data_IF_488425142205
#
_entry.id   IF_488425142205
#
_cell.length_a   1.000
_cell.length_b   1.000
_cell.length_c   1.000
_cell.angle_alpha   90.00
_cell.angle_beta   90.00
_cell.angle_gamma   90.00
#
_symmetry.space_group_name_H-M   'P 1'
#
loop_
_entity.id
_entity.type
_entity.pdbx_description
1 polymer ?
#
# COMPACT_ATOMS: atom_id res chain seq x y z
N UNK A 1 36.78 -3.72 -7.92
CA UNK A 1 36.78 -4.69 -8.90
C UNK A 1 35.89 -4.68 -9.74
N UNK A 2 34.77 -3.68 -10.07
CA UNK A 2 33.93 -3.20 -11.17
C UNK A 2 33.17 -4.36 -11.47
N UNK A 3 32.88 -5.65 -10.75
CA UNK A 3 31.92 -6.74 -10.68
C UNK A 3 30.34 -6.22 -10.02
N UNK A 4 29.66 -6.16 -10.77
CA UNK A 4 28.47 -6.30 -10.26
C UNK A 4 28.34 -7.15 -9.15
N UNK A 5 27.16 -6.82 -7.93
CA UNK A 5 27.26 -6.81 -6.47
C UNK A 5 25.93 -7.23 -6.11
N UNK A 6 25.28 -8.25 -5.78
CA UNK A 6 24.05 -8.63 -5.29
C UNK A 6 24.46 -8.49 -3.98
N UNK A 7 23.84 -7.98 -3.11
CA UNK A 7 23.28 -8.27 -1.71
C UNK A 7 21.98 -9.06 -0.95
N UNK A 8 22.15 -10.42 -0.44
CA UNK A 8 20.64 -11.03 0.04
C UNK A 8 21.18 -11.13 1.72
N UNK A 9 19.81 -10.35 2.29
CA UNK A 9 19.90 -9.65 3.26
C UNK A 9 18.83 -10.56 4.55
N UNK A 10 20.09 -11.36 5.12
CA UNK A 10 19.29 -12.25 5.71
C UNK A 10 19.16 -11.41 7.47
N UNK A 11 18.15 -10.89 8.12
CA UNK A 11 17.90 -9.78 8.89
C UNK A 11 16.61 -10.42 9.69
N UNK A 12 16.17 -10.10 11.02
CA UNK A 12 15.42 -10.19 11.69
C UNK A 12 14.41 -8.67 12.21
N UNK A 13 14.99 -7.65 12.07
CA UNK A 13 14.52 -6.59 11.89
C UNK A 13 14.97 -5.70 10.77
N UNK A 14 14.26 -4.34 10.01
CA UNK A 14 14.57 -3.41 9.58
C UNK A 14 16.13 -3.17 9.49
N UNK A 15 16.96 -2.63 8.51
CA UNK A 15 18.51 -2.46 9.10
C UNK A 15 18.79 -0.80 8.12
N UNK A 16 18.64 0.13 8.62
CA UNK A 16 18.96 1.31 7.89
C UNK A 16 20.65 1.37 6.77
N UNK A 17 20.42 0.67 5.96
CA UNK A 17 22.03 0.41 5.18
C UNK A 17 22.15 1.82 4.80
N UNK A 18 23.62 2.50 5.03
CA UNK A 18 24.02 3.08 4.62
C UNK A 18 24.12 3.18 3.10
N UNK A 19 23.83 4.40 2.04
CA UNK A 19 24.24 4.55 0.65
C UNK A 19 25.65 3.42 0.44
N UNK A 20 25.67 2.44 0.33
CA UNK A 20 27.14 1.98 0.17
C UNK A 20 28.11 2.52 -0.90
N UNK A 21 29.05 2.80 -0.49
CA UNK A 21 30.29 3.87 -1.12
C UNK A 21 30.43 2.97 -2.57
N UNK A 22 30.03 2.02 -2.88
CA UNK A 22 30.02 1.32 -4.15
C UNK A 22 28.22 0.72 -3.79
N UNK A 23 27.37 1.51 -5.40
CA UNK A 23 26.26 0.49 -5.03
C UNK A 23 26.16 -0.58 -5.09
N UNK A 24 25.36 -1.51 -4.89
CA UNK A 24 24.93 -2.84 -4.83
C UNK A 24 23.87 -2.78 -6.20
N UNK A 25 24.33 -3.76 -7.23
CA UNK A 25 23.35 -3.30 -8.62
C UNK A 25 21.72 -4.56 -8.33
N UNK A 26 21.88 -4.84 -6.88
CA UNK A 26 20.39 -5.31 -6.43
C UNK A 26 20.47 -5.67 -5.18
N UNK A 27 19.53 -5.72 -4.58
CA UNK A 27 19.42 -5.89 -3.15
C UNK A 27 18.27 -6.53 -3.18
N UNK A 28 18.58 -8.05 -2.51
CA UNK A 28 16.96 -8.77 -1.62
C UNK A 28 16.69 -9.32 -0.39
N UNK A 29 16.17 -8.57 0.01
CA UNK A 29 15.20 -9.04 1.79
C UNK A 29 14.69 -10.53 1.74
N UNK A 30 16.10 -11.45 2.13
CA UNK A 30 15.33 -12.30 2.51
C UNK A 30 14.87 -13.01 3.96
N UNK A 31 14.84 -11.51 4.83
CA UNK A 31 14.22 -12.11 6.08
C UNK A 31 14.92 -13.20 7.20
N UNK A 32 14.43 -14.17 7.66
CA UNK A 32 14.90 -15.60 7.64
C UNK A 32 13.97 -16.11 7.45
N UNK A 33 14.80 -16.91 6.22
CA UNK A 33 13.93 -17.71 5.28
C UNK A 33 13.48 -19.53 5.55
N UNK A 34 13.96 -19.24 7.03
CA UNK A 34 13.70 -20.84 7.19
C UNK A 34 14.44 -21.86 6.99
N UNK A 35 14.32 -23.05 7.05
CA UNK A 35 15.27 -24.23 6.47
C UNK A 35 16.01 -24.53 5.20
N UNK A 36 14.43 -24.15 4.35
CA UNK A 36 14.40 -24.03 2.75
C UNK A 36 14.75 -22.65 2.27
N UNK A 37 15.02 -22.04 2.88
CA UNK A 37 15.76 -19.98 2.76
C UNK A 37 16.32 -20.25 1.61
N UNK A 38 17.96 -20.80 1.39
CA UNK A 38 18.67 -20.65 0.26
C UNK A 38 18.27 -21.58 -1.06
N UNK A 39 17.44 -22.30 -0.90
CA UNK A 39 16.76 -22.75 -2.11
C UNK A 39 15.82 -21.75 -2.83
N UNK A 40 14.84 -21.18 -1.96
CA UNK A 40 14.21 -20.04 -2.33
C UNK A 40 14.69 -18.70 -2.84
N UNK A 41 15.70 -18.15 -2.01
CA UNK A 41 16.55 -17.01 -2.83
C UNK A 41 16.88 -17.50 -3.79
N UNK A 42 18.04 -18.50 -3.98
CA UNK A 42 18.18 -18.94 -5.63
C UNK A 42 17.14 -19.22 -6.66
N UNK A 43 16.14 -19.41 -6.03
CA UNK A 43 15.03 -19.37 -7.12
C UNK A 43 14.64 -18.16 -7.66
N UNK A 44 14.52 -17.19 -6.39
CA UNK A 44 14.15 -15.96 -6.46
C UNK A 44 15.62 -15.58 -7.55
N UNK A 45 16.33 -15.18 -7.10
CA UNK A 45 17.62 -14.78 -8.06
C UNK A 45 18.56 -15.39 -9.43
N UNK A 46 17.95 -16.34 -9.43
CA UNK A 46 17.64 -17.03 -10.93
C UNK A 46 16.19 -16.81 -11.62
N UNK A 47 15.30 -16.63 -11.20
CA UNK A 47 14.35 -15.74 -11.80
C UNK A 47 13.55 -17.01 -12.32
N UNK A 48 13.36 -18.20 -11.26
CA UNK A 48 12.48 -19.79 -11.17
C UNK A 48 11.17 -18.83 -10.77
N UNK A 49 11.64 -17.83 -9.71
CA UNK A 49 9.99 -17.81 -8.82
C UNK A 49 10.18 -15.79 -8.59
N UNK A 50 9.01 -15.31 -8.94
CA UNK A 50 8.44 -13.76 -9.25
C UNK A 50 8.61 -13.28 -7.97
N UNK A 51 9.58 -12.47 -7.49
CA UNK A 51 9.71 -11.52 -6.22
C UNK A 51 8.14 -11.18 -5.80
N UNK A 52 7.40 -11.72 -5.07
CA UNK A 52 6.42 -11.30 -4.91
C UNK A 52 5.86 -10.48 -3.16
N UNK A 53 7.60 -10.43 -2.78
CA UNK A 53 7.44 -9.98 -1.51
C UNK A 53 7.01 -8.29 -1.36
N UNK A 54 6.38 -7.74 -0.11
CA UNK A 54 6.21 -6.64 -0.04
C UNK A 54 6.52 -6.03 1.90
N UNK A 55 7.25 -5.01 2.02
CA UNK A 55 7.95 -4.70 2.74
C UNK A 55 6.54 -4.37 4.26
N UNK A 56 6.53 -5.30 5.13
CA UNK A 56 5.20 -5.10 6.18
C UNK A 56 5.69 -4.12 7.14
N UNK A 57 6.91 -3.46 7.03
CA UNK A 57 7.35 -2.21 7.78
C UNK A 57 7.55 -1.17 6.71
N UNK A 58 8.08 0.11 7.57
CA UNK A 58 8.56 1.05 6.90
C UNK A 58 10.29 1.03 6.97
N UNK A 59 11.12 1.06 6.34
CA UNK A 59 12.40 1.07 6.54
C UNK A 59 13.03 2.18 7.22
N UNK A 60 13.68 2.77 7.65
CA UNK A 60 14.11 4.26 8.04
C UNK A 60 15.78 4.38 7.08
N UNK A 61 15.81 5.54 7.31
CA UNK A 61 17.25 6.15 6.83
C UNK A 61 17.63 5.63 7.49
N UNK A 62 17.94 6.03 8.88
CA UNK A 62 19.33 5.99 9.90
C UNK A 62 18.18 5.46 10.92
N UNK A 63 18.71 4.97 12.45
CA UNK A 63 18.18 4.97 13.44
C UNK A 63 17.87 6.11 14.10
N UNK A 64 17.82 7.29 13.65
CA UNK A 64 17.54 8.88 14.43
C UNK A 64 16.54 8.78 13.97
N UNK A 65 15.87 8.51 12.29
CA UNK A 65 14.61 9.00 11.97
C UNK A 65 13.21 8.08 13.07
N UNK A 66 13.58 7.18 13.75
CA UNK A 66 12.72 6.67 14.96
C UNK A 66 11.87 7.61 15.63
N UNK A 67 10.46 6.86 15.66
CA UNK A 67 9.87 6.34 15.25
C UNK A 67 9.39 6.52 13.66
N UNK A 68 9.28 5.72 12.48
CA UNK A 68 9.32 5.77 11.60
C UNK A 68 8.17 4.56 10.96
N UNK A 69 6.80 5.04 10.50
CA UNK A 69 5.88 3.81 10.15
C UNK A 69 4.82 4.67 9.68
N UNK A 70 3.93 3.90 8.55
CA UNK A 70 3.49 4.85 6.89
C UNK A 70 2.02 5.64 8.10
N UNK A 71 1.52 5.07 8.76
CA UNK A 71 -0.27 5.38 9.84
C UNK A 71 -0.01 6.42 10.55
N UNK A 72 1.49 6.73 10.73
CA UNK A 72 1.25 7.96 11.57
C UNK A 72 -0.08 9.19 11.66
N UNK A 73 0.10 9.58 12.77
CA UNK A 73 -1.07 11.03 12.61
C UNK A 73 -0.20 11.94 11.56
N UNK A 74 -1.26 12.59 10.88
CA UNK A 74 -1.15 13.54 9.82
C UNK A 74 -0.62 15.29 11.00
N UNK A 75 0.68 14.92 11.40
CA UNK A 75 1.19 16.51 11.95
C UNK A 75 1.60 17.07 10.93
N UNK A 76 1.36 17.27 9.28
CA UNK A 76 1.95 17.83 8.76
C UNK A 76 4.00 18.08 8.36
N UNK A 77 4.53 17.57 9.29
CA UNK A 77 5.95 17.70 9.34
C UNK A 77 6.57 16.53 8.34
N UNK A 78 7.42 17.86 7.83
CA UNK A 78 8.13 17.27 6.29
C UNK A 78 9.56 16.86 6.11
N UNK A 79 9.89 17.01 7.29
CA UNK A 79 11.81 16.78 7.95
C UNK A 79 11.99 17.02 8.64
N UNK A 80 13.54 16.58 9.15
CA UNK A 80 14.33 16.72 9.85
C UNK A 80 15.36 18.30 9.32
N UNK A 81 15.78 18.60 9.88
CA UNK A 81 17.09 19.83 9.69
C UNK A 81 18.20 19.19 8.53
N UNK A 82 18.48 17.81 8.80
CA UNK A 82 19.62 17.35 8.39
C UNK A 82 19.68 16.21 7.49
N UNK A 83 18.22 15.81 7.55
CA UNK A 83 17.16 14.56 6.69
C UNK A 83 15.84 14.58 6.44
N UNK A 84 15.54 14.24 5.08
CA UNK A 84 14.03 14.02 4.86
C UNK A 84 13.63 12.90 6.29
N UNK A 85 12.07 13.28 6.13
CA UNK A 85 11.59 12.84 7.23
C UNK A 85 10.79 11.52 6.38
N UNK A 86 10.76 11.11 4.90
CA UNK A 86 10.23 10.29 4.05
C UNK A 86 11.18 8.55 4.55
N UNK A 87 11.14 7.93 4.92
CA UNK A 87 11.57 6.52 4.69
C UNK A 87 12.52 5.81 3.63
N UNK A 88 13.54 5.42 3.74
CA UNK A 88 13.87 4.82 2.31
C UNK A 88 13.29 3.84 1.70
N UNK A 89 12.45 3.09 2.36
CA UNK A 89 11.69 2.32 1.72
C UNK A 89 10.07 2.49 2.28
N UNK A 90 8.97 2.32 1.94
CA UNK A 90 7.68 2.52 2.42
C UNK A 90 7.16 1.27 2.54
N UNK A 91 6.37 1.57 3.31
CA UNK A 91 5.67 0.15 3.66
C UNK A 91 4.86 -0.16 2.54
N UNK A 92 4.85 -1.40 2.05
CA UNK A 92 4.14 -2.46 1.16
C UNK A 92 5.51 -1.94 -0.20
N UNK A 93 6.38 -1.77 0.08
CA UNK A 93 7.05 -1.68 -0.84
C UNK A 93 7.94 -2.70 -1.49
N UNK A 94 8.27 -3.15 -2.62
CA UNK A 94 8.38 -4.48 -2.94
C UNK A 94 8.65 -4.19 -4.90
N UNK A 95 9.65 -4.73 -5.25
CA UNK A 95 9.95 -4.28 -6.76
C UNK A 95 9.53 -5.62 -7.29
N UNK A 96 9.20 -5.75 -8.96
CA UNK A 96 9.42 -7.12 -9.67
C UNK A 96 10.51 -7.04 -10.76
N UNK A 97 10.46 -8.17 -11.35
CA UNK A 97 10.68 -8.43 -12.41
C UNK A 97 10.11 -7.65 -13.87
N UNK A 98 9.23 -8.29 -13.63
CA UNK A 98 8.12 -6.52 -14.59
C UNK A 98 7.96 -5.74 -13.68
N UNK A 99 7.50 -4.88 -14.94
CA UNK A 99 6.57 -3.55 -14.83
C UNK A 99 4.74 -3.61 -15.06
N UNK A 100 4.08 -2.84 -13.72
CA UNK A 100 2.65 -2.54 -13.77
C UNK A 100 2.36 -1.41 -13.80
N UNK A 101 1.73 -1.09 -14.21
CA UNK A 101 1.14 0.47 -14.29
C UNK A 101 -0.31 0.34 -13.62
N UNK A 102 -0.85 1.53 -13.32
CA UNK A 102 -1.79 1.59 -11.94
C UNK A 102 -2.86 1.94 -12.75
N UNK A 103 -4.30 2.43 -12.73
CA UNK A 103 -5.13 3.30 -13.21
C UNK A 103 -5.70 3.56 -11.89
N UNK A 104 -6.71 4.91 -12.33
CA UNK A 104 -7.32 5.56 -11.04
C UNK A 104 -8.25 4.71 -10.18
N UNK A 105 -8.22 4.61 -8.87
CA UNK A 105 -9.52 4.02 -8.45
C UNK A 105 -11.14 4.73 -8.77
N UNK A 106 -11.99 3.66 -9.27
CA UNK A 106 -13.13 3.76 -9.61
C UNK A 106 -14.61 3.79 -8.21
N UNK A 107 -15.11 4.82 -7.83
CA UNK A 107 -15.92 3.96 -7.17
C UNK A 107 -17.09 3.48 -7.45
N UNK A 108 -17.92 2.81 -7.20
CA UNK A 108 -19.40 2.61 -7.75
C UNK A 108 -20.25 3.77 -7.03
N UNK A 109 -20.09 4.38 -5.93
CA UNK A 109 -20.49 5.66 -5.71
C UNK A 109 -19.64 7.22 -4.83
N UNK A 110 -19.94 7.84 -5.46
CA UNK A 110 -18.99 8.90 -4.52
C UNK A 110 -20.03 9.56 -3.33
N UNK A 111 -20.84 8.80 -2.34
CA UNK A 111 -21.52 9.05 -1.57
C UNK A 111 -21.94 8.16 -0.82
N UNK A 112 -21.86 7.71 0.84
CA UNK A 112 -22.83 7.02 1.43
C UNK A 112 -22.73 7.18 2.71
N UNK A 113 -23.93 6.80 3.48
CA UNK A 113 -24.67 7.08 4.44
C UNK A 113 -23.78 6.23 5.87
N UNK A 114 -24.03 6.94 7.07
CA UNK A 114 -23.20 6.09 7.92
C UNK A 114 -23.58 5.00 8.31
N UNK A 115 -25.02 4.80 8.01
CA UNK A 115 -26.17 3.41 8.65
C UNK A 115 -25.91 2.57 7.50
N UNK A 116 -25.41 2.62 6.47
CA UNK A 116 -25.37 1.53 5.59
C UNK A 116 -24.12 2.38 4.55
N UNK A 117 -22.81 2.24 4.86
CA UNK A 117 -21.59 2.48 4.13
C UNK A 117 -20.75 2.00 3.36
N UNK A 118 -21.92 1.20 2.14
CA UNK A 118 -21.27 -0.30 1.11
C UNK A 118 -21.11 0.89 -0.13
N UNK A 119 -20.37 0.24 -0.38
CA UNK A 119 -19.22 0.66 -2.07
C UNK A 119 -18.76 -0.25 -2.55
N UNK A 120 -18.57 -0.44 -3.60
CA UNK A 120 -17.00 -0.52 -4.16
C UNK A 120 -15.75 0.07 -4.73
N UNK A 121 -14.83 -0.39 -4.36
CA UNK A 121 -13.42 0.57 -5.28
C UNK A 121 -12.81 -0.20 -5.76
N UNK A 122 -13.01 -0.19 -7.33
CA UNK A 122 -12.16 -0.62 -8.31
C UNK A 122 -10.90 -0.30 -8.82
N UNK A 123 -9.89 -0.86 -9.42
CA UNK A 123 -8.41 -0.53 -9.80
C UNK A 123 -7.93 -1.59 -11.24
N UNK A 124 -7.99 -0.79 -12.17
CA UNK A 124 -7.24 -1.25 -13.24
C UNK A 124 -5.67 -1.85 -13.03
N UNK A 125 -5.30 -2.83 -13.08
CA UNK A 125 -3.35 -2.92 -13.14
C UNK A 125 -3.32 -3.90 -14.46
N UNK A 126 -2.20 -3.05 -15.01
CA UNK A 126 -1.72 -3.57 -16.67
C UNK A 126 -0.40 -4.05 -15.87
N UNK A 127 -0.55 -5.11 -16.53
CA UNK A 127 1.08 -5.97 -17.04
C UNK A 127 1.94 -5.20 -18.09
N UNK A 128 2.87 -4.02 -17.74
CA UNK A 128 3.54 -3.41 -18.74
C UNK A 128 4.67 -3.93 -19.19
N UNK A 129 5.21 -5.07 -18.78
CA UNK A 129 6.94 -5.61 -18.91
C UNK A 129 6.29 -7.11 -19.65
N UNK A 130 7.96 -8.22 -19.37
CA UNK A 130 7.56 -9.24 -20.48
C UNK A 130 7.84 -10.71 -19.38
N UNK A 131 7.23 -10.29 -18.44
CA UNK A 131 7.34 -11.61 -17.35
C UNK A 131 5.84 -11.36 -17.13
N UNK A 132 5.19 -12.03 -16.18
CA UNK A 132 4.00 -12.48 -15.66
C UNK A 132 4.17 -11.76 -14.10
N UNK A 133 3.43 -11.05 -13.76
CA UNK A 133 3.37 -9.82 -12.69
C UNK A 133 2.90 -10.84 -11.71
N UNK A 134 3.07 -10.66 -10.27
CA UNK A 134 2.79 -11.05 -9.08
C UNK A 134 2.62 -10.21 -8.23
N UNK A 135 1.10 -9.63 -8.73
CA UNK A 135 0.82 -7.65 -8.15
C UNK A 135 0.47 -8.30 -7.03
N UNK A 136 0.65 -7.16 -5.87
CA UNK A 136 -0.27 -7.00 -4.58
C UNK A 136 -0.67 -5.14 -4.41
N UNK A 137 -1.30 -5.13 -5.08
CA UNK A 137 -2.49 -4.32 -5.06
C UNK A 137 -3.24 -3.60 -3.18
N UNK A 138 -2.97 -2.70 -3.06
CA UNK A 138 -3.05 -2.02 -1.82
C UNK A 138 -4.25 -1.21 -1.97
N UNK A 139 -5.09 -1.34 -0.69
CA UNK A 139 -6.20 -0.27 -0.59
C UNK A 139 -5.75 0.64 1.19
N UNK A 140 -5.72 1.90 0.89
CA UNK A 140 -6.01 2.81 1.88
C UNK A 140 -6.91 3.29 2.34
N UNK A 141 -7.11 3.89 2.93
CA UNK A 141 -8.08 5.09 3.39
C UNK A 141 -7.67 5.99 4.40
N UNK A 142 -7.57 7.68 3.71
CA UNK A 142 -6.89 8.64 4.67
C UNK A 142 -8.35 9.36 4.72
N UNK A 143 -8.16 9.79 5.97
CA UNK A 143 -9.49 11.00 6.61
C UNK A 143 -9.06 12.45 6.19
N UNK A 144 -9.67 12.95 5.02
CA UNK A 144 -9.82 14.60 4.65
C UNK A 144 -10.10 15.52 5.52
N UNK A 145 -11.46 15.34 5.91
CA UNK A 145 -11.88 16.11 7.11
C UNK A 145 -13.34 15.33 7.83
N UNK A 146 -14.05 15.83 8.82
CA UNK A 146 -14.58 15.40 9.49
C UNK A 146 -14.23 13.95 10.85
N UNK A 147 -15.16 13.10 11.70
CA UNK A 147 -15.08 12.42 12.71
C UNK A 147 -14.13 13.41 13.76
N UNK A 148 -14.22 12.46 14.48
CA UNK A 148 -14.04 12.86 15.90
C UNK A 148 -11.95 12.35 16.18
N UNK A 149 -11.59 11.81 15.66
CA UNK A 149 -10.27 11.03 15.85
C UNK A 149 -9.27 12.25 15.01
N UNK A 150 -7.89 12.10 15.55
CA UNK A 150 -6.99 12.88 14.80
C UNK A 150 -6.41 12.11 13.45
N UNK A 151 -6.63 12.79 12.17
CA UNK A 151 -6.60 12.00 11.20
C UNK A 151 -4.73 10.96 10.72
N UNK A 152 -4.96 9.73 10.59
CA UNK A 152 -3.63 9.73 9.97
C UNK A 152 -3.41 9.97 8.85
N UNK A 153 -2.29 9.77 8.28
CA UNK A 153 -1.76 10.09 6.42
C UNK A 153 -2.26 8.62 5.94
N UNK A 154 -2.43 7.99 6.29
CA UNK A 154 -3.37 6.98 5.69
C UNK A 154 -3.13 5.43 6.26
N UNK A 155 -4.51 4.64 6.09
CA UNK A 155 -4.39 3.71 6.99
C UNK A 155 -4.83 2.19 6.15
N UNK A 156 -3.82 1.18 6.04
CA UNK A 156 -4.15 -0.35 5.39
C UNK A 156 -5.71 -0.41 5.74
N UNK A 157 -6.45 -1.07 4.41
CA UNK A 157 -7.77 -1.48 4.98
C UNK A 157 -7.95 -2.85 4.26
N UNK A 158 -7.36 -3.06 3.38
CA UNK A 158 -7.24 -4.36 2.55
C UNK A 158 -6.12 -4.32 1.14
N UNK A 159 -6.07 -5.69 0.81
CA UNK A 159 -4.94 -5.86 -0.42
C UNK A 159 -5.97 -6.71 -1.07
N UNK A 160 -5.16 -6.94 -2.32
CA UNK A 160 -5.59 -7.83 -3.30
C UNK A 160 -4.46 -9.01 -4.21
N UNK A 161 -4.17 -9.84 -4.11
CA UNK A 161 -2.97 -10.46 -4.96
C UNK A 161 -3.63 -10.62 -6.61
N UNK A 162 -2.70 -10.25 -6.93
CA UNK A 162 -3.35 -10.79 -8.86
C UNK A 162 -1.92 -11.37 -9.70
N UNK A 163 -1.95 -12.44 -10.40
CA UNK A 163 -1.35 -12.93 -11.00
C UNK A 163 -1.48 -12.09 -12.67
N UNK A 164 -1.20 -11.12 -13.42
CA UNK A 164 -0.73 -10.87 -14.47
C UNK A 164 -0.32 -11.42 -15.66
N UNK A 165 -0.73 -11.75 -16.61
CA UNK A 165 0.10 -12.10 -17.81
C UNK A 165 0.43 -11.10 -18.75
N UNK A 166 1.91 -11.16 -19.24
CA UNK A 166 2.47 -9.82 -20.19
C UNK A 166 1.31 -9.27 -20.83
N UNK A 167 1.60 -7.74 -20.99
CA UNK A 167 0.44 -6.98 -21.64
C UNK A 167 -1.30 -7.37 -21.44
N UNK A 168 -1.48 -7.99 -20.38
CA UNK A 168 -2.87 -8.19 -20.28
C UNK A 168 -2.98 -7.70 -19.17
N UNK A 169 -4.28 -7.09 -18.63
CA UNK A 169 -4.98 -6.17 -17.53
C UNK A 169 -5.58 -7.28 -16.46
N UNK A 170 -5.86 -6.61 -15.66
CA UNK A 170 -6.46 -7.27 -14.34
C UNK A 170 -7.37 -6.36 -13.08
N UNK A 171 -8.63 -6.42 -12.94
CA UNK A 171 -9.18 -5.68 -12.01
C UNK A 171 -9.42 -5.79 -10.51
N UNK A 172 -8.17 -4.97 -9.70
CA UNK A 172 -8.74 -5.53 -8.14
C UNK A 172 -9.92 -4.95 -7.36
N UNK A 173 -10.47 -5.09 -6.96
CA UNK A 173 -11.92 -5.43 -6.27
C UNK A 173 -11.96 -5.28 -4.82
N UNK A 174 -12.43 -4.22 -3.96
CA UNK A 174 -12.61 -4.04 -2.84
C UNK A 174 -14.38 -3.81 -2.96
N UNK A 175 -14.67 -4.70 -1.94
CA UNK A 175 -15.94 -4.47 -0.67
C UNK A 175 -15.40 -3.52 0.11
N UNK A 176 -15.88 -2.33 -0.16
CA UNK A 176 -15.66 -1.13 1.04
C UNK A 176 -16.98 -0.76 2.06
N UNK A 177 -16.74 -1.04 2.92
CA UNK A 177 -18.03 -1.73 4.32
C UNK A 177 -17.28 -0.57 5.66
N UNK A 178 -18.14 -1.11 6.66
CA UNK A 178 -18.07 -0.40 7.98
C UNK A 178 -16.62 -0.99 8.35
N UNK A 179 -16.37 -2.07 7.93
CA UNK A 179 -15.00 -2.59 8.50
C UNK A 179 -13.84 -1.72 7.62
N UNK A 180 -14.06 -1.45 6.95
CA UNK A 180 -13.12 -0.74 5.63
C UNK A 180 -13.24 0.84 6.70
N UNK A 181 -14.54 1.65 6.48
CA UNK A 181 -14.12 2.67 6.78
C UNK A 181 -14.54 3.16 8.65
N UNK A 182 -15.09 2.35 9.43
CA UNK A 182 -14.90 2.75 10.98
C UNK A 182 -13.95 2.83 11.58
N UNK A 183 -13.41 3.65 12.57
CA UNK A 183 -12.45 4.31 13.55
C UNK A 183 -13.21 4.15 14.56
N UNK A 184 -11.86 4.10 16.01
CA UNK A 184 -12.38 4.08 16.94
C UNK A 184 -12.28 5.66 17.10
N UNK A 185 -13.32 6.06 17.66
CA UNK A 185 -13.54 7.53 18.12
C UNK A 185 -13.28 7.80 19.71
N UNK A 186 -13.63 9.27 19.99
CA UNK A 186 -12.68 9.32 21.66
C UNK A 186 -13.77 8.87 22.91
N UNK A 187 -15.10 8.53 22.32
CA UNK A 187 -16.10 7.36 23.23
C UNK A 187 -15.90 5.78 23.25
N UNK A 188 -14.47 5.67 22.74
CA UNK A 188 -14.41 4.62 22.67
C UNK A 188 -15.22 3.35 21.75
N UNK A 189 -15.72 3.94 21.02
CA UNK A 189 -16.34 2.91 20.24
C UNK A 189 -16.14 2.60 18.77
N UNK A 190 -16.21 1.98 18.35
CA UNK A 190 -16.29 1.71 16.79
C UNK A 190 -17.43 2.34 15.53
N UNK A 191 -17.17 3.17 14.86
CA UNK A 191 -17.95 4.07 14.27
C UNK A 191 -17.62 4.53 12.76
N UNK A 192 -18.50 4.23 12.12
CA UNK A 192 -18.12 5.25 10.74
C UNK A 192 -18.93 6.76 11.03
N UNK A 193 -17.60 7.48 11.21
CA UNK A 193 -18.28 9.38 11.33
C UNK A 193 -18.38 10.10 10.06
N UNK A 194 -19.18 10.51 10.00
CA UNK A 194 -19.47 11.74 8.57
C UNK A 194 -18.19 12.63 8.62
N UNK A 195 -18.21 12.78 7.24
CA UNK A 195 -17.34 13.74 6.59
C UNK A 195 -16.43 12.99 5.29
N UNK A 196 -15.02 13.59 4.33
CA UNK A 196 -14.76 13.34 3.45
C UNK A 196 -13.23 12.08 4.15
N UNK A 197 -13.70 10.83 3.06
CA UNK A 197 -12.31 10.29 3.06
C UNK A 197 -12.51 10.03 1.72
N UNK A 198 -9.92 9.59 1.65
CA UNK A 198 -9.99 9.30 0.52
C UNK A 198 -9.84 7.96 0.32
N UNK A 199 -10.23 7.07 -0.97
CA UNK A 199 -9.79 5.70 -0.73
C UNK A 199 -8.83 5.50 -1.99
N UNK A 200 -7.43 5.34 -1.07
CA UNK A 200 -6.04 5.14 -2.20
C UNK A 200 -5.57 3.69 -2.43
N UNK A 201 -5.42 3.71 -3.49
CA UNK A 201 -4.76 1.88 -4.07
C UNK A 201 -3.62 2.45 -4.50
N UNK A 202 -2.67 1.46 -4.87
CA UNK A 202 -1.56 1.07 -5.19
C UNK A 202 -0.22 0.51 -4.41
N UNK A 203 0.63 0.34 -5.22
CA UNK A 203 1.84 -1.11 -4.86
C UNK A 203 2.23 -0.56 -3.59
N UNK A 204 2.43 0.67 -3.11
CA UNK A 204 3.24 0.57 -1.57
C UNK A 204 2.41 1.99 -1.38
N UNK A 205 2.86 2.27 -0.22
CA UNK A 205 1.96 3.51 0.81
C UNK A 205 2.51 4.71 0.63
N UNK A 206 3.61 4.63 -0.37
CA UNK A 206 4.32 5.79 -0.90
C UNK A 206 3.77 6.21 -2.48
N UNK A 207 3.24 4.92 -2.92
CA UNK A 207 3.04 5.06 -4.99
C UNK A 207 1.44 4.85 -4.81
N UNK A 208 0.32 5.75 -4.46
CA UNK A 208 -1.09 5.96 -4.90
C UNK A 208 -1.60 6.87 -5.51
N UNK A 209 -2.78 6.36 -5.86
CA UNK A 209 -3.60 7.24 -6.44
C UNK A 209 -5.47 7.07 -5.72
N UNK A 210 -5.78 8.91 -5.62
CA UNK A 210 -7.33 8.32 -4.62
C UNK A 210 -8.31 8.68 -5.61
N UNK A 211 -9.69 8.50 -4.95
CA UNK A 211 -10.70 8.67 -4.70
C UNK A 211 -11.35 9.22 -3.66
N UNK A 212 -12.14 10.18 -4.14
CA UNK A 212 -12.53 11.15 -2.71
C UNK A 212 -14.10 10.04 -2.33
N UNK A 213 -14.58 9.85 -1.66
CA UNK A 213 -16.03 9.59 -0.75
C UNK A 213 -16.45 10.75 0.30
N UNK A 214 -17.51 10.93 -0.21
CA UNK A 214 -18.58 11.68 1.20
C UNK A 214 -19.32 10.73 1.88
N UNK A 215 -18.93 11.16 3.64
CA UNK A 215 -19.56 9.70 3.95
C UNK A 215 -20.78 11.30 4.83
N UNK A 216 -22.28 11.07 4.97
CA UNK A 216 -23.30 11.34 5.56
C UNK A 216 -23.82 10.97 6.37
N UNK A 217 -24.66 12.07 7.06
CA UNK A 217 -25.47 11.48 8.13
C UNK A 217 -26.98 11.16 7.56
N UNK A 218 -27.10 11.24 6.21
CA UNK A 218 -28.33 10.96 5.67
C UNK A 218 -28.51 9.87 4.89
N UNK A 219 -29.66 9.30 5.37
CA UNK A 219 -30.28 7.97 4.59
C UNK A 219 -30.31 7.93 3.30
N UNK A 220 -29.07 7.14 2.57
CA UNK A 220 -29.16 7.53 1.16
C UNK A 220 -29.79 6.36 0.04
N UNK A 221 -30.23 6.83 0.27
CA UNK A 221 -31.08 5.04 -1.32
C UNK A 221 -30.70 5.53 -2.46
N UNK A 222 -30.47 4.52 -2.40
CA UNK A 222 -29.78 4.30 -3.94
C UNK A 222 -30.85 3.44 -4.88
N UNK A 223 -31.57 4.48 -5.62
CA UNK A 223 -33.17 3.87 -5.99
C UNK A 223 -32.14 3.03 -7.68
N UNK A 224 -32.38 1.88 -7.69
CA UNK A 224 -32.11 1.06 -9.18
C UNK A 224 -33.20 1.33 -10.12
N UNK A 225 -32.32 2.79 -10.93
CA UNK A 225 -32.80 2.76 -12.42
C UNK A 225 -32.63 1.45 -12.82
N UNK A 226 -33.68 0.29 -13.15
CA UNK A 226 -34.08 -0.68 -13.83
C UNK A 226 -34.38 0.37 -15.44
N UNK A 227 -33.69 0.21 -16.38
CA UNK A 227 -33.89 0.57 -17.72
C UNK A 227 -35.25 -0.54 -17.99
N UNK A 228 -36.17 0.78 -18.81
CA UNK A 228 -36.82 0.48 -19.91
C UNK A 228 -36.23 0.02 -21.05
#
# INVERSE_FOLDING_TARGET
TGTPVVVVLVQGRPHALPAPDAPAAAVLSAWYPGPRGGRAVAEVLFGDAEPRGRLPVSVPRSAAQLPVHYNGKDHRYRGYVDQSAVPRHAFGHGLSYTSVAYGAPRLSHARVGVRTPRLTCRVTVRNTGARTAEETVQLYVRRLSGGTSWPRVRELRGFVRLSISPGEEAEAVFEVGLDTLASVGRDLRLAVEPGVVELETGPASDRTRGARLEITDAEITHSESNAI
#
